data_IF_769970606251
#
_entry.id   IF_769970606251
#
_cell.length_a   1.000
_cell.length_b   1.000
_cell.length_c   1.000
_cell.angle_alpha   90.00
_cell.angle_beta   90.00
_cell.angle_gamma   90.00
#
_symmetry.space_group_name_H-M   'P 1'
#
loop_
_entity.id
_entity.type
_entity.pdbx_description
1 polymer ?
2 non-polymer ?
3 water ?
#
# COMPACT_ATOMS: atom_id res chain seq x y z
N UNK A 1 -11.15 -6.85 -25.95
CA UNK A 1 -10.85 -8.30 -25.89
C UNK A 1 -11.36 -8.88 -24.55
N UNK A 2 -10.48 -8.97 -23.54
CA UNK A 2 -10.84 -9.30 -22.13
C UNK A 2 -11.55 -8.11 -21.48
N UNK A 3 -11.40 -6.91 -22.06
CA UNK A 3 -11.94 -5.63 -21.54
C UNK A 3 -13.24 -5.34 -22.26
N UNK A 4 -14.36 -5.39 -21.53
CA UNK A 4 -15.71 -4.99 -22.01
C UNK A 4 -15.59 -3.67 -22.76
N UNK A 5 -16.11 -3.60 -23.99
CA UNK A 5 -16.13 -2.36 -24.82
C UNK A 5 -17.13 -1.38 -24.19
N UNK A 6 -16.61 -0.28 -23.63
CA UNK A 6 -17.40 0.83 -23.02
C UNK A 6 -18.38 1.38 -24.06
N UNK A 7 -19.59 1.75 -23.63
CA UNK A 7 -20.72 2.24 -24.50
C UNK A 7 -21.13 3.64 -24.04
N UNK A 8 -21.51 4.50 -24.99
CA UNK A 8 -21.50 5.98 -24.87
C UNK A 8 -22.44 6.44 -23.73
N UNK A 9 -23.58 5.78 -23.55
CA UNK A 9 -24.56 6.05 -22.45
C UNK A 9 -25.09 4.72 -21.89
N UNK A 10 -24.21 3.73 -21.75
CA UNK A 10 -24.59 2.34 -21.39
C UNK A 10 -25.52 2.35 -20.18
N UNK A 11 -26.49 1.45 -20.17
CA UNK A 11 -27.37 1.20 -18.99
C UNK A 11 -26.96 -0.12 -18.37
N UNK A 12 -26.36 -0.06 -17.19
CA UNK A 12 -25.89 -1.24 -16.42
C UNK A 12 -26.96 -1.61 -15.43
N UNK A 13 -27.61 -2.73 -15.65
CA UNK A 13 -28.82 -3.13 -14.92
C UNK A 13 -28.52 -4.30 -14.02
N UNK A 14 -28.54 -4.07 -12.71
CA UNK A 14 -28.54 -5.10 -11.65
C UNK A 14 -29.97 -5.51 -11.37
N UNK A 15 -30.22 -6.21 -10.26
CA UNK A 15 -31.55 -6.81 -9.96
C UNK A 15 -32.40 -5.83 -9.14
N UNK A 16 -31.76 -4.94 -8.38
CA UNK A 16 -32.41 -3.99 -7.44
C UNK A 16 -32.33 -2.55 -7.97
N UNK A 17 -31.40 -2.27 -8.89
CA UNK A 17 -31.13 -0.90 -9.42
C UNK A 17 -30.74 -0.95 -10.90
N UNK A 18 -30.73 0.22 -11.54
CA UNK A 18 -30.21 0.43 -12.91
C UNK A 18 -29.30 1.68 -12.90
N UNK A 19 -28.24 1.68 -13.70
CA UNK A 19 -27.14 2.68 -13.62
C UNK A 19 -26.82 3.18 -15.04
N UNK A 20 -26.68 4.49 -15.18
CA UNK A 20 -26.22 5.17 -16.42
C UNK A 20 -24.76 5.55 -16.24
N UNK A 21 -23.90 5.28 -17.24
CA UNK A 21 -22.46 5.63 -17.18
C UNK A 21 -22.31 7.06 -17.69
N UNK A 22 -21.58 7.88 -16.94
CA UNK A 22 -21.29 9.30 -17.22
C UNK A 22 -19.84 9.45 -17.73
N UNK A 23 -18.91 8.72 -17.12
CA UNK A 23 -17.46 8.92 -17.30
C UNK A 23 -16.77 7.57 -17.19
N UNK A 24 -16.02 7.18 -18.23
CA UNK A 24 -14.89 6.22 -18.15
C UNK A 24 -13.78 6.84 -17.29
N UNK A 25 -13.44 6.20 -16.16
CA UNK A 25 -12.44 6.73 -15.19
C UNK A 25 -11.05 6.14 -15.48
N UNK A 26 -10.97 5.07 -16.28
CA UNK A 26 -9.69 4.42 -16.63
C UNK A 26 -9.73 2.91 -16.41
N UNK A 27 -8.70 2.20 -16.87
CA UNK A 27 -8.57 0.73 -16.80
C UNK A 27 -7.33 0.37 -16.01
N UNK A 28 -7.44 -0.64 -15.15
CA UNK A 28 -6.30 -1.25 -14.44
C UNK A 28 -6.17 -2.72 -14.77
N UNK A 29 -5.33 -3.43 -14.03
CA UNK A 29 -5.10 -4.89 -14.20
C UNK A 29 -6.44 -5.63 -14.02
N UNK A 30 -7.25 -5.24 -13.05
CA UNK A 30 -8.53 -5.92 -12.71
C UNK A 30 -9.55 -5.71 -13.84
N UNK A 31 -9.51 -4.55 -14.48
CA UNK A 31 -10.50 -4.13 -15.48
C UNK A 31 -10.56 -2.63 -15.55
N UNK A 32 -11.76 -2.07 -15.64
CA UNK A 32 -11.98 -0.61 -15.79
C UNK A 32 -12.99 -0.15 -14.73
N UNK A 33 -12.88 1.10 -14.30
CA UNK A 33 -13.81 1.73 -13.34
C UNK A 33 -14.56 2.83 -14.08
N UNK A 34 -15.88 2.85 -13.95
CA UNK A 34 -16.75 3.77 -14.68
C UNK A 34 -17.67 4.48 -13.68
N UNK A 35 -17.71 5.82 -13.75
CA UNK A 35 -18.59 6.71 -12.94
C UNK A 35 -20.03 6.62 -13.48
N UNK A 36 -21.00 6.37 -12.62
CA UNK A 36 -22.40 6.08 -13.03
C UNK A 36 -23.39 6.85 -12.15
N UNK A 37 -24.48 7.26 -12.76
CA UNK A 37 -25.70 7.76 -12.08
C UNK A 37 -26.62 6.58 -11.75
N UNK A 38 -27.11 6.51 -10.50
CA UNK A 38 -28.06 5.48 -10.02
C UNK A 38 -29.49 5.97 -10.28
N UNK A 39 -30.08 5.50 -11.37
CA UNK A 39 -31.32 6.06 -11.98
C UNK A 39 -32.40 6.22 -10.90
N UNK A 40 -33.12 7.36 -10.90
CA UNK A 40 -34.23 7.68 -9.99
C UNK A 40 -33.77 8.14 -8.60
N UNK A 41 -32.52 8.61 -8.48
CA UNK A 41 -31.90 9.12 -7.23
C UNK A 41 -30.98 10.29 -7.59
N UNK A 42 -30.30 10.86 -6.60
CA UNK A 42 -29.29 11.93 -6.80
C UNK A 42 -27.91 11.42 -6.40
N UNK A 43 -27.62 10.14 -6.58
CA UNK A 43 -26.31 9.61 -6.13
C UNK A 43 -25.52 9.05 -7.31
N UNK A 44 -24.21 9.27 -7.25
CA UNK A 44 -23.20 8.86 -8.25
C UNK A 44 -22.32 7.78 -7.65
N UNK A 45 -22.12 6.69 -8.37
CA UNK A 45 -21.37 5.52 -7.86
C UNK A 45 -20.27 5.18 -8.86
N UNK A 46 -19.16 4.65 -8.35
CA UNK A 46 -18.09 4.00 -9.12
C UNK A 46 -18.45 2.53 -9.27
N UNK A 47 -18.34 2.00 -10.47
CA UNK A 47 -18.61 0.56 -10.77
C UNK A 47 -17.37 -0.05 -11.40
N UNK A 48 -16.79 -1.02 -10.68
CA UNK A 48 -15.66 -1.86 -11.11
C UNK A 48 -16.19 -2.99 -11.99
N UNK A 49 -15.83 -2.98 -13.28
CA UNK A 49 -16.13 -4.06 -14.27
C UNK A 49 -14.87 -4.92 -14.42
N UNK A 50 -14.89 -6.16 -13.89
CA UNK A 50 -13.75 -7.11 -13.99
C UNK A 50 -13.74 -7.72 -15.38
N UNK A 51 -12.60 -8.29 -15.77
CA UNK A 51 -12.36 -8.85 -17.11
C UNK A 51 -13.16 -10.16 -17.26
N UNK A 52 -13.47 -10.53 -18.51
CA UNK A 52 -14.32 -11.70 -18.88
C UNK A 52 -13.72 -12.99 -18.30
N UNK A 53 -12.39 -13.15 -18.37
CA UNK A 53 -11.63 -14.35 -17.95
C UNK A 53 -12.07 -14.82 -16.56
N UNK A 54 -12.27 -16.15 -16.33
CA UNK A 54 -12.81 -16.68 -15.09
C UNK A 54 -12.02 -16.27 -13.84
N UNK A 55 -10.72 -16.07 -13.95
CA UNK A 55 -9.82 -15.82 -12.81
C UNK A 55 -10.30 -14.59 -12.06
N UNK A 56 -10.47 -13.53 -12.82
CA UNK A 56 -10.88 -12.21 -12.30
C UNK A 56 -12.16 -12.37 -11.50
N UNK A 57 -13.07 -13.19 -11.98
CA UNK A 57 -14.38 -13.45 -11.36
C UNK A 57 -14.17 -13.94 -9.92
N UNK A 58 -13.22 -14.84 -9.73
CA UNK A 58 -12.89 -15.29 -8.36
C UNK A 58 -12.36 -14.12 -7.58
N UNK A 59 -11.45 -13.38 -8.17
CA UNK A 59 -10.87 -12.16 -7.55
C UNK A 59 -12.01 -11.27 -7.08
N UNK A 60 -12.97 -11.02 -7.97
CA UNK A 60 -14.20 -10.29 -7.58
C UNK A 60 -14.96 -11.08 -6.54
N UNK A 61 -14.99 -12.38 -6.68
CA UNK A 61 -15.69 -13.23 -5.69
C UNK A 61 -15.02 -13.07 -4.34
N UNK A 62 -13.68 -13.18 -4.37
CA UNK A 62 -12.83 -13.05 -3.17
C UNK A 62 -13.14 -11.70 -2.55
N UNK A 63 -13.02 -10.67 -3.39
CA UNK A 63 -13.26 -9.28 -2.96
C UNK A 63 -14.69 -9.20 -2.46
N UNK A 64 -15.61 -9.77 -3.24
CA UNK A 64 -17.05 -9.68 -2.93
C UNK A 64 -17.23 -10.22 -1.53
N UNK A 65 -16.70 -11.43 -1.30
CA UNK A 65 -16.90 -12.17 -0.05
C UNK A 65 -16.33 -11.35 1.09
N UNK A 66 -15.15 -10.78 0.88
CA UNK A 66 -14.48 -10.03 1.96
C UNK A 66 -15.27 -8.75 2.24
N UNK A 67 -15.73 -8.12 1.17
CA UNK A 67 -16.58 -6.91 1.29
C UNK A 67 -17.91 -7.34 1.90
N UNK A 68 -18.35 -8.55 1.53
CA UNK A 68 -19.53 -9.21 2.14
C UNK A 68 -19.28 -9.36 3.64
N UNK A 69 -18.09 -9.82 3.99
CA UNK A 69 -17.75 -10.07 5.39
C UNK A 69 -17.55 -8.75 6.10
N UNK A 70 -17.14 -7.72 5.33
CA UNK A 70 -16.81 -6.36 5.82
C UNK A 70 -18.04 -5.47 5.73
N UNK A 71 -19.03 -5.85 4.93
CA UNK A 71 -20.42 -5.34 5.06
C UNK A 71 -20.81 -5.50 6.54
N UNK A 72 -21.07 -4.37 7.19
CA UNK A 72 -21.41 -4.25 8.62
C UNK A 72 -21.96 -2.84 8.85
N UNK A 73 -22.15 -2.45 10.12
CA UNK A 73 -22.72 -1.13 10.52
C UNK A 73 -22.07 -0.01 9.68
N UNK A 74 -20.73 0.01 9.59
CA UNK A 74 -19.95 1.13 8.98
C UNK A 74 -18.56 0.64 8.51
N UNK A 75 -18.33 0.72 7.21
CA UNK A 75 -17.03 0.91 6.54
C UNK A 75 -16.45 2.31 6.82
N UNK A 76 -17.31 3.29 7.07
CA UNK A 76 -16.92 4.72 7.23
C UNK A 76 -15.98 4.88 8.45
N UNK A 77 -16.24 4.15 9.53
CA UNK A 77 -15.55 4.34 10.83
C UNK A 77 -14.16 3.70 10.77
N UNK A 78 -13.97 2.73 9.87
CA UNK A 78 -12.71 1.97 9.72
C UNK A 78 -12.07 2.26 8.36
N UNK A 79 -12.60 3.26 7.64
CA UNK A 79 -11.90 3.94 6.51
C UNK A 79 -11.59 2.92 5.40
N UNK A 80 -12.53 2.07 5.06
CA UNK A 80 -12.44 1.23 3.85
C UNK A 80 -13.68 1.47 2.98
N UNK A 81 -13.49 1.42 1.67
CA UNK A 81 -14.51 1.81 0.67
C UNK A 81 -15.80 1.08 0.99
N UNK A 82 -16.92 1.79 0.92
CA UNK A 82 -18.29 1.23 1.05
C UNK A 82 -18.64 0.53 -0.27
N UNK A 83 -18.78 -0.80 -0.22
CA UNK A 83 -19.36 -1.65 -1.29
C UNK A 83 -20.85 -1.84 -1.03
N UNK A 84 -21.67 -1.90 -2.08
CA UNK A 84 -23.15 -1.89 -1.99
C UNK A 84 -23.73 -3.21 -2.48
N UNK A 85 -23.33 -3.66 -3.67
CA UNK A 85 -23.94 -4.84 -4.35
C UNK A 85 -23.08 -5.26 -5.53
N UNK A 86 -23.11 -6.56 -5.85
CA UNK A 86 -22.35 -7.20 -6.95
C UNK A 86 -23.31 -7.87 -7.90
N UNK A 87 -23.10 -7.73 -9.21
CA UNK A 87 -24.04 -8.20 -10.26
C UNK A 87 -23.30 -8.43 -11.58
N UNK A 88 -23.87 -9.29 -12.43
CA UNK A 88 -23.30 -9.72 -13.73
C UNK A 88 -23.89 -8.85 -14.83
N UNK A 89 -23.10 -8.48 -15.83
CA UNK A 89 -23.53 -7.64 -16.97
C UNK A 89 -22.73 -8.02 -18.23
N UNK A 90 -23.31 -8.88 -19.07
CA UNK A 90 -22.72 -9.38 -20.34
C UNK A 90 -21.40 -10.12 -20.02
N UNK A 91 -21.49 -11.27 -19.36
CA UNK A 91 -20.34 -12.14 -19.00
C UNK A 91 -19.27 -11.29 -18.32
N UNK A 92 -19.69 -10.38 -17.44
CA UNK A 92 -18.81 -9.42 -16.72
C UNK A 92 -19.31 -9.23 -15.28
N UNK A 93 -18.46 -9.52 -14.31
CA UNK A 93 -18.70 -9.23 -12.88
C UNK A 93 -18.49 -7.73 -12.64
N UNK A 94 -19.50 -7.07 -12.10
CA UNK A 94 -19.55 -5.61 -11.82
C UNK A 94 -19.76 -5.38 -10.33
N UNK A 95 -18.94 -4.53 -9.73
CA UNK A 95 -19.04 -4.17 -8.29
C UNK A 95 -19.34 -2.68 -8.15
N UNK A 96 -20.41 -2.34 -7.41
CA UNK A 96 -20.85 -0.94 -7.17
C UNK A 96 -20.23 -0.44 -5.85
N UNK A 97 -19.62 0.75 -5.91
CA UNK A 97 -18.93 1.41 -4.78
C UNK A 97 -19.39 2.86 -4.65
N UNK A 98 -19.25 3.44 -3.48
CA UNK A 98 -19.21 4.90 -3.29
C UNK A 98 -18.14 5.46 -4.22
N UNK A 99 -18.45 6.55 -4.94
CA UNK A 99 -17.48 7.34 -5.73
C UNK A 99 -16.37 7.82 -4.82
N UNK A 100 -15.13 7.72 -5.29
CA UNK A 100 -13.92 8.31 -4.68
C UNK A 100 -13.14 9.06 -5.78
N UNK A 101 -12.46 10.14 -5.41
CA UNK A 101 -11.99 11.16 -6.39
C UNK A 101 -10.56 10.85 -6.87
N UNK A 102 -9.63 10.63 -5.96
CA UNK A 102 -8.18 10.71 -6.25
C UNK A 102 -7.40 9.79 -5.33
N UNK A 103 -6.56 8.93 -5.90
CA UNK A 103 -5.57 8.12 -5.13
C UNK A 103 -4.32 8.99 -4.83
N UNK A 104 -3.52 8.54 -3.89
CA UNK A 104 -2.39 9.28 -3.33
C UNK A 104 -1.34 9.51 -4.38
N UNK A 105 -1.25 8.65 -5.39
CA UNK A 105 -0.24 8.87 -6.46
C UNK A 105 -0.65 10.04 -7.31
N UNK A 106 -1.89 10.03 -7.76
CA UNK A 106 -2.47 11.10 -8.59
C UNK A 106 -2.34 12.43 -7.86
N UNK A 107 -2.69 12.42 -6.59
CA UNK A 107 -2.64 13.60 -5.72
C UNK A 107 -1.21 14.16 -5.72
N UNK A 108 -0.24 13.27 -5.49
CA UNK A 108 1.16 13.66 -5.43
C UNK A 108 1.59 14.26 -6.76
N UNK A 109 1.17 13.65 -7.84
CA UNK A 109 1.50 14.10 -9.19
C UNK A 109 0.96 15.51 -9.40
N UNK A 110 -0.26 15.74 -8.96
CA UNK A 110 -0.94 17.04 -9.07
C UNK A 110 -0.15 18.09 -8.29
N UNK A 111 0.53 17.65 -7.23
CA UNK A 111 1.32 18.51 -6.32
C UNK A 111 2.78 18.54 -6.76
N UNK A 112 3.05 18.12 -8.00
CA UNK A 112 4.38 18.16 -8.64
C UNK A 112 5.39 17.35 -7.81
N UNK A 113 4.93 16.25 -7.22
CA UNK A 113 5.75 15.33 -6.39
C UNK A 113 6.57 16.10 -5.36
N UNK A 114 6.02 17.21 -4.84
CA UNK A 114 6.59 17.94 -3.67
C UNK A 114 6.17 17.25 -2.38
N UNK A 115 7.08 17.10 -1.40
CA UNK A 115 6.78 16.42 -0.15
C UNK A 115 5.52 16.96 0.54
N UNK A 116 4.69 16.07 1.10
CA UNK A 116 3.54 16.41 1.96
C UNK A 116 4.03 16.76 3.37
N UNK A 117 3.71 17.96 3.89
CA UNK A 117 3.96 18.26 5.29
C UNK A 117 3.41 17.16 6.21
N UNK A 118 4.13 16.92 7.30
CA UNK A 118 3.83 15.84 8.29
C UNK A 118 2.41 16.00 8.87
N UNK A 119 1.89 17.23 8.93
CA UNK A 119 0.60 17.55 9.61
C UNK A 119 -0.57 17.06 8.74
N UNK A 120 -0.33 16.78 7.46
CA UNK A 120 -1.34 16.28 6.50
C UNK A 120 -1.13 14.77 6.26
N UNK A 121 0.11 14.28 6.42
CA UNK A 121 0.45 12.82 6.43
C UNK A 121 -0.34 12.17 7.57
N UNK A 122 -0.42 12.86 8.68
CA UNK A 122 -0.79 12.29 9.99
C UNK A 122 -2.19 11.69 9.86
N UNK A 123 -3.16 12.49 9.37
CA UNK A 123 -4.53 12.02 9.29
C UNK A 123 -4.65 10.82 8.38
N UNK A 124 -3.90 10.85 7.28
CA UNK A 124 -3.88 9.74 6.30
C UNK A 124 -3.42 8.47 7.03
N UNK A 125 -2.33 8.62 7.77
CA UNK A 125 -1.70 7.52 8.49
C UNK A 125 -2.69 6.94 9.49
N UNK A 126 -3.38 7.82 10.19
CA UNK A 126 -4.37 7.49 11.22
C UNK A 126 -5.43 6.62 10.58
N UNK A 127 -5.90 7.05 9.40
CA UNK A 127 -7.01 6.35 8.74
C UNK A 127 -6.52 4.96 8.29
N UNK A 128 -5.35 4.92 7.68
CA UNK A 128 -4.89 3.65 7.09
C UNK A 128 -4.57 2.65 8.22
N UNK A 129 -3.99 3.14 9.27
CA UNK A 129 -3.65 2.37 10.47
C UNK A 129 -4.93 1.83 11.09
N UNK A 130 -5.96 2.65 11.15
CA UNK A 130 -7.28 2.25 11.69
C UNK A 130 -7.83 1.10 10.87
N UNK A 131 -7.75 1.24 9.56
CA UNK A 131 -8.21 0.23 8.60
C UNK A 131 -7.49 -1.10 8.89
N UNK A 132 -6.18 -0.99 9.03
CA UNK A 132 -5.31 -2.14 9.26
C UNK A 132 -5.71 -2.84 10.58
N UNK A 133 -6.00 -2.05 11.58
CA UNK A 133 -6.41 -2.54 12.90
C UNK A 133 -7.69 -3.32 12.79
N UNK A 134 -8.61 -2.86 11.96
CA UNK A 134 -9.89 -3.59 11.72
C UNK A 134 -9.61 -4.92 11.04
N UNK A 135 -8.75 -4.86 10.03
CA UNK A 135 -8.38 -6.01 9.20
C UNK A 135 -7.78 -7.11 10.08
N UNK A 136 -6.85 -6.73 10.92
CA UNK A 136 -6.19 -7.64 11.85
C UNK A 136 -7.24 -8.32 12.70
N UNK A 137 -8.15 -7.52 13.26
CA UNK A 137 -9.20 -7.97 14.16
C UNK A 137 -10.05 -9.04 13.46
N UNK A 138 -10.10 -9.05 12.14
CA UNK A 138 -10.83 -10.08 11.34
C UNK A 138 -9.84 -11.13 10.80
N UNK A 139 -8.57 -11.05 11.21
CA UNK A 139 -7.48 -11.93 10.73
C UNK A 139 -7.32 -11.87 9.22
N UNK A 140 -7.43 -10.67 8.64
CA UNK A 140 -7.38 -10.45 7.19
C UNK A 140 -6.04 -9.81 6.81
N UNK A 141 -5.53 -10.16 5.63
CA UNK A 141 -4.36 -9.52 4.98
C UNK A 141 -4.83 -8.86 3.70
N UNK A 142 -4.57 -7.57 3.54
CA UNK A 142 -4.98 -6.78 2.36
C UNK A 142 -4.13 -7.22 1.18
N UNK A 143 -2.80 -7.09 1.31
CA UNK A 143 -1.76 -7.72 0.46
C UNK A 143 -1.56 -6.94 -0.85
N UNK A 144 -2.22 -5.79 -1.02
CA UNK A 144 -1.93 -4.85 -2.14
C UNK A 144 -2.06 -3.38 -1.68
N UNK A 145 -1.67 -3.09 -0.43
CA UNK A 145 -1.64 -1.71 0.08
C UNK A 145 -0.54 -0.92 -0.64
N UNK A 146 -0.94 0.17 -1.28
CA UNK A 146 -0.10 1.03 -2.13
C UNK A 146 -0.85 2.32 -2.41
N UNK A 147 -0.14 3.40 -2.82
CA UNK A 147 -0.78 4.69 -3.06
C UNK A 147 -2.09 4.60 -3.88
N UNK A 148 -2.11 3.77 -4.92
CA UNK A 148 -3.23 3.70 -5.87
C UNK A 148 -4.42 2.99 -5.21
N UNK A 149 -4.21 2.30 -4.10
CA UNK A 149 -5.30 1.59 -3.38
C UNK A 149 -5.65 2.36 -2.08
N UNK A 150 -5.21 3.61 -1.96
CA UNK A 150 -5.70 4.58 -0.95
C UNK A 150 -6.25 5.80 -1.68
N UNK A 151 -7.54 6.10 -1.53
CA UNK A 151 -8.25 7.10 -2.36
C UNK A 151 -8.89 8.16 -1.48
N UNK A 152 -8.56 9.43 -1.73
CA UNK A 152 -9.24 10.62 -1.17
C UNK A 152 -10.68 10.65 -1.69
N UNK A 153 -11.64 10.66 -0.77
CA UNK A 153 -13.09 10.73 -1.09
C UNK A 153 -13.32 11.98 -1.94
N UNK A 154 -12.85 13.13 -1.47
CA UNK A 154 -13.19 14.48 -2.00
C UNK A 154 -12.24 15.51 -1.40
N UNK A 155 -11.03 15.68 -1.98
CA UNK A 155 -9.95 16.45 -1.33
C UNK A 155 -10.39 17.86 -0.89
N UNK A 156 -11.22 18.52 -1.71
CA UNK A 156 -11.65 19.92 -1.51
C UNK A 156 -12.61 20.01 -0.31
N UNK A 157 -13.67 19.21 -0.27
CA UNK A 157 -14.75 19.30 0.75
C UNK A 157 -14.35 18.55 2.01
N UNK A 158 -13.46 17.55 1.90
CA UNK A 158 -13.13 16.60 2.99
C UNK A 158 -11.62 16.37 3.03
N UNK A 159 -10.79 17.40 3.33
CA UNK A 159 -9.34 17.29 3.14
C UNK A 159 -8.76 16.08 3.90
N UNK A 160 -8.11 15.18 3.16
CA UNK A 160 -7.20 14.12 3.64
C UNK A 160 -8.02 12.96 4.22
N UNK A 161 -9.26 12.87 3.81
CA UNK A 161 -10.19 11.78 4.19
C UNK A 161 -10.01 10.63 3.22
N UNK A 162 -9.62 9.45 3.66
CA UNK A 162 -9.23 8.41 2.68
C UNK A 162 -10.02 7.16 2.95
N UNK A 163 -10.19 6.35 1.91
CA UNK A 163 -10.68 4.97 2.00
C UNK A 163 -9.65 4.05 1.34
N UNK A 164 -9.30 2.97 2.02
CA UNK A 164 -8.61 1.81 1.41
C UNK A 164 -9.58 1.09 0.46
N UNK A 165 -9.14 0.80 -0.76
CA UNK A 165 -9.92 0.14 -1.82
C UNK A 165 -9.23 -1.18 -2.18
N UNK A 166 -9.89 -1.96 -3.04
CA UNK A 166 -9.36 -3.18 -3.74
C UNK A 166 -8.94 -4.24 -2.73
N UNK A 167 -9.89 -5.06 -2.31
CA UNK A 167 -9.69 -6.27 -1.48
C UNK A 167 -9.70 -7.49 -2.38
N UNK A 168 -9.32 -7.33 -3.65
CA UNK A 168 -9.22 -8.39 -4.66
C UNK A 168 -8.19 -9.44 -4.26
N UNK A 169 -7.07 -8.98 -3.73
CA UNK A 169 -5.87 -9.78 -3.38
C UNK A 169 -5.91 -10.19 -1.91
N UNK A 170 -6.95 -9.85 -1.18
CA UNK A 170 -7.02 -10.03 0.29
C UNK A 170 -7.27 -11.51 0.61
N UNK A 171 -7.07 -11.90 1.88
CA UNK A 171 -6.71 -13.29 2.29
C UNK A 171 -6.83 -13.42 3.82
N UNK A 172 -7.34 -14.55 4.32
CA UNK A 172 -7.35 -14.90 5.76
C UNK A 172 -5.95 -15.39 6.18
N UNK A 173 -5.56 -15.19 7.44
CA UNK A 173 -4.22 -15.56 7.98
C UNK A 173 -4.04 -17.09 7.91
N UNK A 174 -5.09 -17.85 8.24
CA UNK A 174 -5.09 -19.34 8.30
C UNK A 174 -4.58 -19.91 6.98
N UNK A 175 -4.67 -19.13 5.89
CA UNK A 175 -4.25 -19.52 4.52
C UNK A 175 -3.17 -18.55 4.03
N UNK A 176 -1.92 -18.89 4.25
CA UNK A 176 -0.78 -18.04 3.94
C UNK A 176 0.41 -18.95 3.79
N UNK A 177 0.55 -19.52 2.61
CA UNK A 177 1.65 -20.41 2.24
C UNK A 177 2.88 -19.55 2.08
N UNK A 178 4.01 -20.07 2.51
CA UNK A 178 5.34 -19.46 2.31
C UNK A 178 5.63 -19.36 0.80
N UNK A 179 6.37 -18.33 0.42
CA UNK A 179 6.93 -18.08 -0.95
C UNK A 179 5.79 -17.88 -1.97
N UNK A 180 4.64 -17.40 -1.53
CA UNK A 180 3.58 -16.82 -2.39
C UNK A 180 4.06 -15.45 -2.89
N UNK A 181 3.77 -15.17 -4.16
CA UNK A 181 4.10 -13.89 -4.79
C UNK A 181 2.99 -12.85 -4.51
N UNK A 182 3.23 -11.95 -3.55
CA UNK A 182 2.22 -10.97 -3.16
C UNK A 182 2.79 -9.56 -3.29
N UNK A 183 1.90 -8.56 -3.33
CA UNK A 183 2.18 -7.13 -3.10
C UNK A 183 2.80 -6.50 -4.35
N UNK A 184 2.53 -5.21 -4.58
CA UNK A 184 3.36 -4.31 -5.42
C UNK A 184 4.80 -4.33 -4.91
N UNK A 185 5.77 -4.43 -5.81
CA UNK A 185 7.20 -4.66 -5.47
C UNK A 185 7.68 -3.57 -4.50
N UNK A 186 7.36 -2.31 -4.76
CA UNK A 186 7.87 -1.16 -3.99
C UNK A 186 7.43 -1.29 -2.55
N UNK A 187 6.26 -1.90 -2.33
CA UNK A 187 5.56 -1.96 -1.03
C UNK A 187 5.61 -3.37 -0.47
N UNK A 188 6.50 -4.20 -1.02
CA UNK A 188 6.60 -5.65 -0.69
C UNK A 188 7.53 -5.84 0.51
N UNK A 189 7.07 -6.54 1.52
CA UNK A 189 7.80 -6.80 2.77
C UNK A 189 8.92 -7.81 2.52
N UNK A 190 10.04 -7.74 3.28
CA UNK A 190 11.14 -8.69 3.11
C UNK A 190 10.69 -10.15 3.18
N UNK A 191 9.70 -10.46 4.01
CA UNK A 191 9.28 -11.86 4.29
C UNK A 191 8.70 -12.47 3.01
N UNK A 192 8.15 -11.63 2.13
CA UNK A 192 7.65 -12.05 0.79
C UNK A 192 8.82 -12.13 -0.21
N UNK A 193 9.69 -11.15 -0.24
CA UNK A 193 10.88 -11.17 -1.14
C UNK A 193 11.66 -12.45 -0.86
N UNK A 194 11.90 -12.78 0.40
CA UNK A 194 12.84 -13.86 0.81
C UNK A 194 12.11 -15.20 0.90
N UNK A 195 10.78 -15.18 0.80
CA UNK A 195 9.96 -16.41 0.93
C UNK A 195 9.99 -16.99 2.34
N UNK A 196 9.72 -16.15 3.34
CA UNK A 196 9.49 -16.49 4.76
C UNK A 196 7.99 -16.57 5.05
N UNK A 197 7.57 -17.28 6.12
CA UNK A 197 6.19 -17.22 6.59
C UNK A 197 5.77 -15.75 6.82
N UNK A 198 4.50 -15.45 6.62
CA UNK A 198 3.99 -14.07 6.66
C UNK A 198 2.54 -14.01 7.15
N UNK A 199 2.09 -12.80 7.44
CA UNK A 199 0.75 -12.50 7.99
C UNK A 199 0.42 -11.03 7.75
N UNK A 200 -0.54 -10.48 8.48
CA UNK A 200 -1.07 -9.10 8.28
C UNK A 200 0.10 -8.10 8.39
N UNK A 201 1.20 -8.51 9.05
CA UNK A 201 2.40 -7.66 9.26
C UNK A 201 2.93 -7.11 7.93
N UNK A 202 2.72 -7.81 6.83
CA UNK A 202 3.25 -7.37 5.52
C UNK A 202 2.62 -6.02 5.16
N UNK A 203 1.36 -5.83 5.52
CA UNK A 203 0.61 -4.60 5.23
C UNK A 203 1.26 -3.44 5.96
N UNK A 204 1.76 -3.66 7.16
CA UNK A 204 2.43 -2.62 7.94
C UNK A 204 3.70 -2.15 7.21
N UNK A 205 4.38 -3.03 6.53
CA UNK A 205 5.55 -2.65 5.72
C UNK A 205 5.13 -1.67 4.63
N UNK A 206 4.06 -2.07 3.92
CA UNK A 206 3.47 -1.28 2.84
C UNK A 206 3.10 0.11 3.37
N UNK A 207 2.51 0.16 4.55
CA UNK A 207 2.06 1.41 5.15
C UNK A 207 3.27 2.33 5.37
N UNK A 208 4.34 1.75 5.89
CA UNK A 208 5.58 2.50 6.13
C UNK A 208 6.11 3.08 4.83
N UNK A 209 6.10 2.24 3.80
CA UNK A 209 6.56 2.63 2.45
C UNK A 209 5.74 3.81 1.93
N UNK A 210 4.44 3.73 2.13
CA UNK A 210 3.49 4.78 1.71
C UNK A 210 3.81 6.09 2.44
N UNK A 211 4.03 6.00 3.75
CA UNK A 211 4.19 7.27 4.53
C UNK A 211 5.53 7.89 4.20
N UNK A 212 6.55 7.07 4.00
CA UNK A 212 7.88 7.56 3.55
C UNK A 212 7.75 8.24 2.21
N UNK A 213 6.98 7.65 1.31
CA UNK A 213 6.74 8.20 -0.03
C UNK A 213 6.13 9.59 0.10
N UNK A 214 5.11 9.67 0.96
CA UNK A 214 4.38 10.93 1.18
C UNK A 214 5.36 11.99 1.69
N UNK A 215 6.20 11.59 2.62
CA UNK A 215 7.19 12.48 3.24
C UNK A 215 8.13 13.02 2.19
N UNK A 216 8.58 12.13 1.30
CA UNK A 216 9.56 12.41 0.25
C UNK A 216 8.93 12.96 -1.02
N UNK A 217 7.66 12.63 -1.29
CA UNK A 217 6.98 12.88 -2.59
C UNK A 217 7.56 12.05 -3.69
N UNK A 218 8.21 10.93 -3.34
CA UNK A 218 8.74 9.92 -4.28
C UNK A 218 8.92 8.61 -3.54
N UNK A 219 8.81 7.45 -4.21
CA UNK A 219 8.98 6.16 -3.54
C UNK A 219 10.33 6.04 -2.83
N UNK A 220 10.36 5.37 -1.69
CA UNK A 220 11.59 5.12 -0.91
C UNK A 220 12.45 4.07 -1.63
N UNK A 221 11.84 2.96 -2.09
CA UNK A 221 12.55 1.75 -2.57
C UNK A 221 11.98 1.29 -3.91
N UNK A 222 12.22 2.04 -5.01
CA UNK A 222 11.57 1.74 -6.28
C UNK A 222 12.34 0.72 -7.14
N UNK A 223 12.45 -0.52 -6.64
CA UNK A 223 13.17 -1.62 -7.30
C UNK A 223 12.49 -2.10 -8.58
N UNK A 224 13.24 -2.17 -9.69
CA UNK A 224 12.80 -2.78 -10.97
C UNK A 224 12.58 -4.28 -10.79
N UNK A 225 13.17 -4.88 -9.75
CA UNK A 225 13.22 -6.34 -9.53
C UNK A 225 13.36 -6.63 -8.04
N UNK A 226 12.91 -7.81 -7.61
CA UNK A 226 13.04 -8.27 -6.20
C UNK A 226 14.49 -8.15 -5.75
N UNK A 227 15.44 -8.39 -6.67
CA UNK A 227 16.88 -8.28 -6.36
C UNK A 227 17.20 -6.84 -6.00
N UNK A 228 16.72 -5.95 -6.82
CA UNK A 228 16.97 -4.49 -6.61
C UNK A 228 16.26 -4.05 -5.34
N UNK A 229 15.05 -4.53 -5.15
CA UNK A 229 14.22 -4.16 -4.00
C UNK A 229 14.93 -4.51 -2.71
N UNK A 230 15.52 -5.70 -2.68
CA UNK A 230 16.19 -6.18 -1.45
C UNK A 230 17.56 -5.53 -1.29
N UNK A 231 18.22 -5.23 -2.41
CA UNK A 231 19.51 -4.51 -2.44
C UNK A 231 19.36 -3.13 -1.82
N UNK A 232 18.32 -2.41 -2.21
CA UNK A 232 18.06 -1.05 -1.76
C UNK A 232 17.84 -1.06 -0.26
N UNK A 233 16.90 -1.86 0.18
CA UNK A 233 16.58 -2.01 1.60
C UNK A 233 17.90 -2.27 2.34
N UNK A 234 18.66 -3.17 1.83
CA UNK A 234 19.88 -3.69 2.49
C UNK A 234 20.89 -2.56 2.67
N UNK A 235 20.99 -1.70 1.64
CA UNK A 235 21.90 -0.57 1.65
C UNK A 235 21.57 0.33 2.83
N UNK A 236 20.28 0.61 3.02
CA UNK A 236 19.80 1.66 3.91
C UNK A 236 19.67 1.11 5.34
N UNK A 237 19.26 -0.15 5.47
CA UNK A 237 18.77 -0.74 6.76
C UNK A 237 19.70 -1.86 7.23
N UNK A 238 20.79 -2.09 6.48
CA UNK A 238 21.67 -3.26 6.62
C UNK A 238 21.07 -4.51 5.99
N UNK A 239 21.87 -5.54 5.81
CA UNK A 239 21.41 -6.88 5.42
C UNK A 239 20.38 -7.36 6.43
N UNK A 240 19.33 -8.10 6.00
CA UNK A 240 18.49 -8.83 6.94
C UNK A 240 19.29 -9.81 7.76
N UNK A 241 18.92 -9.99 9.02
CA UNK A 241 19.61 -10.87 9.98
C UNK A 241 19.81 -12.26 9.34
N UNK A 242 20.81 -12.99 9.83
CA UNK A 242 21.21 -14.32 9.30
C UNK A 242 20.02 -15.25 9.42
N UNK A 243 19.37 -15.23 10.58
CA UNK A 243 18.27 -16.16 10.87
C UNK A 243 17.17 -16.00 9.84
N UNK A 244 17.01 -14.81 9.29
CA UNK A 244 15.96 -14.57 8.27
C UNK A 244 16.38 -15.18 6.94
N UNK A 245 17.63 -14.91 6.57
CA UNK A 245 18.22 -15.33 5.30
C UNK A 245 18.27 -16.86 5.24
N UNK A 246 18.68 -17.49 6.29
CA UNK A 246 18.86 -18.93 6.39
C UNK A 246 17.52 -19.65 6.22
N UNK A 247 16.44 -19.04 6.66
CA UNK A 247 15.11 -19.63 6.63
C UNK A 247 14.42 -19.37 5.28
N UNK A 248 14.70 -18.25 4.61
CA UNK A 248 14.00 -17.88 3.37
C UNK A 248 14.18 -18.92 2.27
N UNK A 249 13.08 -19.32 1.62
CA UNK A 249 13.08 -20.22 0.43
C UNK A 249 13.67 -19.51 -0.80
N UNK A 250 13.73 -18.17 -0.81
CA UNK A 250 14.11 -17.39 -2.01
C UNK A 250 15.47 -16.70 -1.79
N UNK A 251 16.03 -16.81 -0.61
CA UNK A 251 17.25 -16.08 -0.20
C UNK A 251 18.34 -16.19 -1.31
N UNK A 252 18.61 -17.40 -1.83
CA UNK A 252 19.80 -17.70 -2.67
C UNK A 252 19.57 -17.20 -4.11
N UNK A 253 18.35 -16.82 -4.45
CA UNK A 253 18.07 -15.97 -5.63
C UNK A 253 18.91 -14.66 -5.57
N UNK A 254 19.19 -14.12 -4.37
CA UNK A 254 19.73 -12.72 -4.18
C UNK A 254 21.04 -12.69 -3.38
N UNK A 255 21.29 -13.68 -2.51
CA UNK A 255 22.41 -13.69 -1.52
C UNK A 255 23.21 -14.98 -1.65
N UNK A 256 24.50 -14.92 -1.33
CA UNK A 256 25.41 -16.09 -1.26
C UNK A 256 25.77 -16.35 0.20
N UNK A 257 25.91 -17.62 0.59
CA UNK A 257 26.64 -18.04 1.80
C UNK A 257 28.12 -18.02 1.49
N UNK A 258 28.83 -17.02 1.98
CA UNK A 258 30.30 -16.87 1.76
C UNK A 258 31.04 -17.83 2.68
N UNK A 259 30.46 -18.19 3.82
CA UNK A 259 30.89 -19.36 4.63
C UNK A 259 29.72 -20.26 4.87
N UNK A 260 30.02 -21.54 4.96
CA UNK A 260 29.04 -22.59 5.18
C UNK A 260 28.36 -22.37 6.50
N UNK A 261 27.14 -22.67 6.44
CA UNK A 261 26.38 -22.76 7.62
C UNK A 261 26.88 -23.97 8.40
N UNK A 262 27.01 -23.91 9.73
CA UNK A 262 26.33 -22.91 10.56
C UNK A 262 27.07 -21.58 10.71
N UNK A 263 26.36 -20.56 11.17
CA UNK A 263 26.88 -19.18 11.34
C UNK A 263 27.45 -18.74 10.00
N UNK A 264 26.62 -18.80 8.95
CA UNK A 264 27.03 -18.43 7.60
C UNK A 264 27.24 -16.93 7.46
N UNK A 265 28.24 -16.58 6.69
CA UNK A 265 28.52 -15.20 6.26
C UNK A 265 27.69 -14.91 5.00
N UNK A 266 26.48 -14.43 5.17
CA UNK A 266 25.59 -14.04 4.04
C UNK A 266 26.10 -12.74 3.42
N UNK A 267 26.17 -12.68 2.10
CA UNK A 267 26.50 -11.47 1.34
C UNK A 267 25.54 -11.34 0.17
N UNK A 268 25.11 -10.13 -0.14
CA UNK A 268 24.32 -9.85 -1.34
C UNK A 268 25.18 -10.16 -2.54
N UNK A 269 24.63 -10.86 -3.53
CA UNK A 269 25.19 -10.94 -4.89
C UNK A 269 25.51 -9.52 -5.36
N UNK A 270 26.68 -9.33 -5.95
CA UNK A 270 27.06 -8.09 -6.65
C UNK A 270 26.15 -7.94 -7.84
N UNK A 271 25.79 -6.70 -8.21
CA UNK A 271 24.83 -6.50 -9.30
C UNK A 271 25.29 -7.21 -10.55
N UNK A 272 26.57 -7.07 -10.86
CA UNK A 272 27.21 -7.69 -12.02
C UNK A 272 26.97 -9.19 -12.05
N UNK A 273 27.40 -9.84 -10.98
CA UNK A 273 27.29 -11.30 -10.82
C UNK A 273 25.84 -11.69 -10.98
N UNK A 274 24.94 -10.93 -10.37
CA UNK A 274 23.50 -11.23 -10.41
C UNK A 274 23.01 -11.23 -11.85
N UNK A 275 23.43 -10.22 -12.58
CA UNK A 275 23.07 -10.01 -14.00
C UNK A 275 23.55 -11.20 -14.81
N UNK A 276 24.78 -11.58 -14.55
CA UNK A 276 25.46 -12.68 -15.27
C UNK A 276 24.57 -13.91 -15.29
N UNK A 277 23.90 -14.23 -14.18
CA UNK A 277 23.33 -15.58 -13.93
C UNK A 277 21.79 -15.54 -13.94
N UNK A 278 21.19 -14.42 -14.37
CA UNK A 278 19.72 -14.19 -14.31
C UNK A 278 19.19 -13.64 -15.63
N UNK A 279 19.99 -12.76 -16.28
CA UNK A 279 19.58 -11.99 -17.48
C UNK A 279 18.77 -10.77 -17.09
N UNK A 280 18.84 -10.36 -15.81
CA UNK A 280 18.17 -9.15 -15.25
C UNK A 280 19.26 -8.12 -14.90
N UNK A 281 19.18 -6.95 -15.51
CA UNK A 281 20.15 -5.85 -15.28
C UNK A 281 19.70 -5.07 -14.04
N UNK A 282 20.63 -4.74 -13.16
CA UNK A 282 20.43 -3.87 -11.98
C UNK A 282 20.37 -2.42 -12.42
N UNK A 283 19.41 -1.68 -11.90
CA UNK A 283 19.17 -0.26 -12.23
C UNK A 283 19.36 0.58 -10.96
N UNK A 284 19.56 1.88 -11.13
CA UNK A 284 19.41 2.90 -10.07
C UNK A 284 18.14 3.72 -10.35
N UNK A 285 17.07 3.49 -9.59
CA UNK A 285 15.70 3.99 -9.88
C UNK A 285 15.23 4.99 -8.82
N UNK A 286 16.08 5.34 -7.86
CA UNK A 286 15.64 6.06 -6.65
C UNK A 286 16.20 7.48 -6.64
N UNK A 287 15.36 8.45 -6.24
CA UNK A 287 15.68 9.89 -6.16
C UNK A 287 16.47 10.16 -4.89
N UNK A 288 16.20 9.42 -3.81
CA UNK A 288 16.87 9.57 -2.49
C UNK A 288 17.60 8.28 -2.13
N UNK A 289 18.86 8.38 -1.72
CA UNK A 289 19.70 7.25 -1.21
C UNK A 289 20.17 7.59 0.20
N UNK A 290 19.82 6.77 1.19
CA UNK A 290 20.09 7.02 2.63
C UNK A 290 20.99 5.92 3.20
N UNK A 291 22.05 6.30 3.91
CA UNK A 291 22.99 5.35 4.60
C UNK A 291 22.23 4.68 5.75
N UNK A 292 21.20 5.35 6.26
CA UNK A 292 20.27 4.89 7.32
C UNK A 292 19.01 5.75 7.29
N UNK A 293 17.92 5.26 7.89
CA UNK A 293 16.58 5.89 7.88
C UNK A 293 16.61 7.17 8.71
N UNK A 294 17.45 7.22 9.74
CA UNK A 294 17.65 8.43 10.60
C UNK A 294 17.93 9.65 9.70
N UNK A 295 18.77 9.48 8.66
CA UNK A 295 19.23 10.61 7.78
C UNK A 295 18.02 11.23 7.08
N UNK A 296 16.86 10.54 7.03
CA UNK A 296 15.60 11.07 6.46
C UNK A 296 15.13 12.31 7.26
N UNK A 297 15.53 12.38 8.54
CA UNK A 297 15.16 13.47 9.47
C UNK A 297 15.50 14.83 8.86
N UNK A 298 16.50 14.90 7.99
CA UNK A 298 17.21 16.17 7.69
C UNK A 298 16.96 16.63 6.24
N UNK A 299 16.44 15.76 5.36
CA UNK A 299 16.20 16.11 3.91
C UNK A 299 15.04 17.09 3.84
N UNK A 300 15.02 17.86 2.74
CA UNK A 300 13.92 18.79 2.34
C UNK A 300 13.40 19.50 3.58
N UNK A 301 14.30 19.95 4.45
CA UNK A 301 13.97 20.84 5.59
C UNK A 301 13.67 22.23 5.04
N UNK A 302 12.52 22.82 5.41
CA UNK A 302 12.16 24.23 5.02
C UNK A 302 13.24 25.18 5.56
N UNK A 303 13.76 26.05 4.70
CA UNK A 303 14.82 27.05 5.03
C UNK A 303 14.15 28.39 5.36
N UNK A 304 12.81 28.39 5.54
CA UNK A 304 11.97 29.57 5.88
C UNK A 304 11.11 29.25 7.12
N UNK A 305 11.74 29.09 8.28
CA UNK A 305 11.08 28.75 9.58
C UNK A 305 11.92 29.34 10.72
N UNK A 306 11.28 30.10 11.61
CA UNK A 306 11.98 30.84 12.68
C UNK A 306 11.61 30.22 14.04
N UNK A 307 12.61 30.07 14.91
CA UNK A 307 12.42 29.72 16.34
C UNK A 307 11.49 28.54 16.52
N UNK A 308 10.46 28.71 17.35
CA UNK A 308 9.61 27.63 17.91
C UNK A 308 9.08 26.77 16.79
N UNK A 309 8.81 27.37 15.63
CA UNK A 309 8.15 26.73 14.50
C UNK A 309 9.09 25.80 13.76
N UNK A 310 10.41 25.96 13.92
CA UNK A 310 11.43 24.99 13.43
C UNK A 310 11.64 23.91 14.46
N UNK A 311 11.62 24.26 15.73
CA UNK A 311 11.76 23.31 16.84
C UNK A 311 10.67 22.25 16.75
N UNK A 312 9.46 22.71 16.51
CA UNK A 312 8.25 21.86 16.37
C UNK A 312 8.49 20.85 15.26
N UNK A 313 8.97 21.36 14.14
CA UNK A 313 9.23 20.55 12.93
C UNK A 313 10.26 19.46 13.27
N UNK A 314 11.30 19.87 13.95
CA UNK A 314 12.40 18.98 14.35
C UNK A 314 11.83 17.86 15.21
N UNK A 315 10.97 18.22 16.15
CA UNK A 315 10.35 17.28 17.08
C UNK A 315 9.51 16.26 16.29
N UNK A 316 8.77 16.80 15.37
CA UNK A 316 7.75 16.07 14.57
C UNK A 316 8.44 15.03 13.71
N UNK A 317 9.43 15.46 12.97
CA UNK A 317 10.29 14.58 12.16
C UNK A 317 10.89 13.48 13.00
N UNK A 318 11.37 13.80 14.18
CA UNK A 318 11.97 12.81 15.08
C UNK A 318 10.95 11.72 15.42
N UNK A 319 9.72 12.14 15.72
CA UNK A 319 8.65 11.20 16.03
C UNK A 319 8.29 10.32 14.83
N UNK A 320 8.26 10.95 13.68
CA UNK A 320 7.93 10.35 12.38
C UNK A 320 8.90 9.24 12.05
N UNK A 321 10.17 9.59 11.95
CA UNK A 321 11.26 8.67 11.62
C UNK A 321 11.34 7.56 12.66
N UNK A 322 10.86 7.81 13.88
CA UNK A 322 10.85 6.79 14.95
C UNK A 322 9.74 5.78 14.67
N UNK A 323 8.57 6.28 14.26
CA UNK A 323 7.47 5.38 13.89
C UNK A 323 7.87 4.62 12.61
N UNK A 324 8.52 5.32 11.71
CA UNK A 324 8.81 4.74 10.38
C UNK A 324 9.75 3.58 10.54
N UNK A 325 10.74 3.71 11.41
CA UNK A 325 11.72 2.61 11.64
C UNK A 325 10.97 1.40 12.20
N UNK A 326 10.05 1.64 13.11
CA UNK A 326 9.25 0.56 13.71
C UNK A 326 8.43 -0.15 12.63
N UNK A 327 7.84 0.64 11.76
CA UNK A 327 7.05 0.13 10.63
C UNK A 327 7.94 -0.70 9.67
N UNK A 328 9.14 -0.18 9.33
CA UNK A 328 10.10 -0.79 8.36
C UNK A 328 11.11 -1.67 9.10
N UNK A 329 10.68 -2.41 10.10
CA UNK A 329 11.48 -3.43 10.82
C UNK A 329 11.46 -4.74 10.03
N UNK A 330 12.63 -5.24 9.65
CA UNK A 330 12.76 -6.32 8.63
C UNK A 330 12.13 -7.60 9.17
N UNK A 331 12.42 -7.95 10.43
CA UNK A 331 11.78 -9.07 11.14
C UNK A 331 10.35 -8.66 11.51
N UNK A 332 9.35 -9.33 10.93
CA UNK A 332 7.91 -9.04 11.13
C UNK A 332 7.55 -9.18 12.62
N UNK A 333 8.14 -10.15 13.31
CA UNK A 333 7.86 -10.45 14.73
C UNK A 333 8.08 -9.19 15.59
N UNK A 334 9.03 -8.33 15.20
CA UNK A 334 9.46 -7.14 15.97
C UNK A 334 8.78 -5.88 15.43
N UNK A 335 7.91 -6.02 14.43
CA UNK A 335 7.37 -4.90 13.62
C UNK A 335 6.12 -4.34 14.32
N UNK A 336 6.01 -3.02 14.38
CA UNK A 336 4.92 -2.30 15.12
C UNK A 336 3.57 -2.70 14.51
N UNK A 337 2.57 -2.89 15.36
CA UNK A 337 1.17 -3.26 15.00
C UNK A 337 0.36 -1.99 14.78
N UNK A 338 -0.84 -2.09 14.17
CA UNK A 338 -1.69 -0.92 13.92
C UNK A 338 -2.03 -0.17 15.19
N UNK A 339 -2.42 -0.92 16.22
CA UNK A 339 -2.83 -0.35 17.51
C UNK A 339 -1.66 0.44 18.10
N UNK A 340 -0.48 -0.13 18.03
CA UNK A 340 0.73 0.50 18.58
C UNK A 340 1.00 1.80 17.83
N UNK A 341 0.83 1.78 16.53
CA UNK A 341 1.05 2.99 15.70
C UNK A 341 0.04 4.06 16.07
N UNK A 342 -1.20 3.66 16.31
CA UNK A 342 -2.27 4.57 16.70
C UNK A 342 -1.93 5.24 18.05
N UNK A 343 -1.12 4.60 18.90
CA UNK A 343 -0.72 5.14 20.24
C UNK A 343 0.75 5.59 20.23
N UNK A 344 1.28 5.94 19.07
CA UNK A 344 2.64 6.50 18.91
C UNK A 344 2.56 8.04 18.92
N UNK A 345 3.51 8.72 19.61
CA UNK A 345 3.51 10.18 19.68
C UNK A 345 3.20 10.88 18.33
N UNK A 346 3.74 10.39 17.20
CA UNK A 346 3.57 11.05 15.88
C UNK A 346 2.08 11.18 15.53
N UNK A 347 1.30 10.14 15.81
CA UNK A 347 -0.18 10.14 15.59
C UNK A 347 -0.87 11.02 16.66
N UNK A 348 -0.61 10.77 17.94
CA UNK A 348 -1.37 11.32 19.10
C UNK A 348 -0.91 12.75 19.43
N UNK A 349 0.27 13.14 18.93
CA UNK A 349 0.80 14.54 18.96
C UNK A 349 1.22 14.92 20.40
N UNK A 350 1.29 13.94 21.31
CA UNK A 350 1.62 14.16 22.74
C UNK A 350 2.93 14.96 22.83
N UNK A 351 3.78 14.80 21.82
CA UNK A 351 5.15 15.38 21.76
C UNK A 351 5.09 16.89 21.46
N UNK A 352 3.90 17.46 21.24
CA UNK A 352 3.74 18.87 20.77
C UNK A 352 2.89 19.67 21.76
N UNK A 353 2.63 19.15 22.96
CA UNK A 353 1.60 19.69 23.88
C UNK A 353 2.16 20.85 24.72
N UNK A 354 3.35 21.35 24.39
CA UNK A 354 4.13 22.27 25.27
C UNK A 354 4.87 23.31 24.40
N UNK A 355 4.27 23.71 23.28
CA UNK A 355 4.83 24.72 22.34
C UNK A 355 3.86 25.91 22.23
X LIG B 1 -11.39 -1.71 -5.95
X LIG B 1 -7.82 4.47 -13.32
X LIG B 1 -8.81 3.84 -11.14
X LIG B 1 -9.76 4.87 -11.35
X LIG B 1 -10.87 5.04 -10.49
X LIG B 1 -6.39 4.13 -11.31
X LIG B 1 -7.65 3.66 -12.03
X LIG B 1 -7.49 2.16 -12.42
X LIG B 1 -8.98 3.01 -10.01
X LIG B 1 -10.09 3.17 -9.14
X LIG B 1 -11.06 4.18 -9.38
X LIG B 1 -12.15 4.37 -8.48
X LIG B 1 -12.62 3.46 -7.53
X LIG B 1 -12.27 2.18 -7.21
X LIG B 1 -12.89 5.50 -8.38
X LIG B 1 -13.85 5.30 -7.34
X LIG B 1 -13.66 4.05 -6.84
X LIG B 1 -14.31 3.39 -5.88
X LIG B 1 -13.95 2.09 -5.55
X LIG B 1 -12.90 1.47 -6.24
X LIG B 1 -12.49 0.16 -5.93
X LIG B 1 -11.46 -0.50 -6.51
X LIG B 1 -12.36 -1.81 -5.03
X LIG B 1 -13.04 -0.66 -5.01
#
# INVERSE_FOLDING_TARGET
SMDYQLVQHEVLCSMTNTYEVLEFLGRGTFGQVVKCWKRGTNEIVAIKILKNHPSYARQGQIEVSILARLSTESADDYNFVRAYECFQHKNHTCLVFEMLEQNLYDFLKQNKFSPLPLKYIRPVLQQVATALMKLKSLGLIHADLKPENIMLVDPSRQPYRVKVIDFGSASHVSKAVCSTYLQSRYYRAPEIILGLPFCEAIDMWSLGCVIAELFLGWPLYPGASEYDQIRYISQTQGLPAEYLLSAGTKTTRFFNRDTDSPYPLWRLKTPDDHEAETGIKSKEARKYIFNCLDDMAQVNMTTDLEGSDMLVEKADRREFIDLLKKMLTIDADKRITPIETLNHPFVTMTHLLDFPHSTHVKSCFQN
U82 N1 C2 C4 C5 C6 C3 C1 C C19 C18 C7 C8 C17 N2 C9 O C10 C11 C12 C13 C14 C16 N C15
#
